data_IF_926697451141
#
_entry.id   IF_926697451141
#
_cell.length_a   1.000
_cell.length_b   1.000
_cell.length_c   1.000
_cell.angle_alpha   90.00
_cell.angle_beta   90.00
_cell.angle_gamma   90.00
#
_symmetry.space_group_name_H-M   'P 1'
#
loop_
_entity.id
_entity.type
_entity.pdbx_description
1 polymer ?
#
# COMPACT_ATOMS: atom_id res chain seq x y z
N UNK A 1 29.25 9.89 -10.37
CA UNK A 1 30.39 8.66 -10.66
C UNK A 1 31.87 9.63 -11.38
N UNK A 2 32.50 9.99 -10.43
CA UNK A 2 33.50 10.29 -11.33
C UNK A 2 34.40 9.39 -11.74
N UNK A 3 34.46 9.33 -13.14
CA UNK A 3 34.97 8.36 -13.76
C UNK A 3 36.65 9.15 -13.52
N UNK A 4 37.40 9.01 -12.60
CA UNK A 4 38.93 9.01 -12.35
C UNK A 4 39.42 7.68 -12.85
N UNK A 5 40.09 8.33 -14.23
CA UNK A 5 40.55 7.08 -15.11
C UNK A 5 42.52 7.41 -14.83
N UNK A 6 42.06 6.41 -13.63
CA UNK A 6 43.96 6.59 -13.16
C UNK A 6 44.45 5.22 -14.07
N UNK A 7 45.62 5.56 -14.30
CA UNK A 7 45.92 3.76 -14.74
C UNK A 7 46.66 2.84 -13.54
N UNK A 8 46.19 1.79 -14.29
CA UNK A 8 45.89 0.92 -13.25
C UNK A 8 46.91 0.08 -13.42
N UNK A 9 48.14 -0.41 -12.56
CA UNK A 9 49.06 -1.31 -12.99
C UNK A 9 48.89 -2.61 -13.05
N UNK A 10 49.59 -3.22 -13.85
CA UNK A 10 49.10 -4.32 -14.64
C UNK A 10 50.67 -5.44 -13.72
N UNK A 11 50.72 -6.81 -13.34
CA UNK A 11 52.12 -7.41 -13.24
C UNK A 11 53.06 -7.84 -14.19
N UNK A 12 52.55 -7.46 -15.74
CA UNK A 12 53.27 -7.05 -16.66
C UNK A 12 53.81 -5.52 -17.06
N UNK A 13 53.07 -4.44 -16.75
CA UNK A 13 53.18 -3.24 -16.54
C UNK A 13 54.02 -2.71 -15.76
N UNK A 14 54.74 -3.63 -14.44
CA UNK A 14 55.53 -3.30 -13.94
C UNK A 14 57.16 -3.57 -14.53
N UNK A 15 56.86 -4.39 -15.65
CA UNK A 15 58.66 -4.66 -15.76
C UNK A 15 59.10 -3.80 -16.46
N UNK A 16 58.02 -2.86 -17.24
CA UNK A 16 58.55 -1.08 -17.87
C UNK A 16 58.53 -0.29 -17.09
N UNK A 17 59.64 0.46 -16.67
CA UNK A 17 59.78 1.39 -15.63
C UNK A 17 58.99 2.62 -15.98
N UNK A 18 58.95 3.42 -17.09
CA UNK A 18 58.43 4.29 -17.75
C UNK A 18 56.83 4.00 -17.69
N UNK A 19 56.30 3.01 -17.79
CA UNK A 19 54.69 2.72 -18.42
C UNK A 19 53.46 4.05 -17.25
N UNK A 20 54.19 4.58 -16.52
CA UNK A 20 52.86 5.19 -15.72
C UNK A 20 52.81 7.12 -16.78
N UNK A 21 54.39 7.03 -17.29
CA UNK A 21 54.63 8.52 -18.31
C UNK A 21 53.72 8.13 -19.32
N UNK A 22 53.15 7.30 -20.10
CA UNK A 22 52.99 6.87 -21.22
C UNK A 22 51.76 6.24 -21.20
N UNK A 23 50.95 6.65 -20.80
CA UNK A 23 49.54 6.53 -20.17
C UNK A 23 48.38 7.97 -20.75
N UNK A 24 47.96 7.84 -21.90
CA UNK A 24 46.76 8.76 -22.38
C UNK A 24 45.61 8.22 -22.56
N UNK A 25 44.89 8.55 -21.83
CA UNK A 25 43.44 8.22 -21.79
C UNK A 25 42.35 9.51 -22.52
N UNK A 26 41.62 9.11 -23.93
CA UNK A 26 41.10 9.99 -24.36
C UNK A 26 39.63 9.74 -23.85
N UNK A 27 39.00 10.25 -23.82
CA UNK A 27 37.56 10.14 -22.72
C UNK A 27 36.60 11.29 -24.07
N UNK A 28 35.50 10.55 -24.47
CA UNK A 28 34.70 10.85 -25.66
C UNK A 28 33.09 10.92 -24.95
N UNK A 29 32.97 12.15 -24.54
CA UNK A 29 31.81 13.12 -23.73
C UNK A 29 30.56 13.40 -24.95
N UNK A 30 28.88 12.39 -24.90
CA UNK A 30 28.47 12.92 -26.09
C UNK A 30 27.40 13.63 -25.58
N UNK A 31 26.36 14.58 -26.08
CA UNK A 31 25.64 15.40 -25.71
C UNK A 31 24.65 14.92 -24.83
N UNK A 32 24.23 15.00 -23.64
CA UNK A 32 23.35 14.89 -23.01
C UNK A 32 22.28 15.58 -22.46
N UNK A 33 20.97 15.58 -23.16
CA UNK A 33 19.94 16.46 -23.85
C UNK A 33 19.40 16.92 -21.67
N UNK A 34 19.73 17.95 -21.46
CA UNK A 34 19.11 18.51 -20.82
C UNK A 34 17.32 17.94 -20.14
N UNK A 35 17.27 17.48 -19.51
CA UNK A 35 15.97 16.63 -19.02
C UNK A 35 15.96 18.11 -17.73
N UNK A 36 14.87 18.56 -18.12
CA UNK A 36 14.19 19.59 -16.96
C UNK A 36 13.76 18.39 -16.00
N UNK A 37 14.11 19.13 -14.62
CA UNK A 37 13.77 17.97 -13.68
C UNK A 37 12.10 18.90 -13.37
N UNK A 38 11.36 17.42 -13.97
CA UNK A 38 9.69 16.83 -13.76
C UNK A 38 10.04 16.97 -11.95
N UNK A 39 9.32 17.70 -11.47
CA UNK A 39 8.82 18.13 -9.88
C UNK A 39 7.69 16.97 -9.28
N UNK A 40 7.98 15.50 -10.08
CA UNK A 40 7.99 14.13 -9.39
C UNK A 40 8.47 14.56 -8.14
N UNK A 41 7.97 14.84 -6.95
CA UNK A 41 8.46 14.60 -5.81
C UNK A 41 8.81 13.45 -5.17
N UNK A 42 9.00 12.83 -6.15
CA UNK A 42 10.02 11.31 -5.73
C UNK A 42 11.44 11.55 -4.77
N UNK A 43 10.88 12.21 -3.18
CA UNK A 43 11.74 12.34 -2.31
C UNK A 43 12.86 10.67 -2.22
N UNK A 44 13.79 11.18 -2.45
CA UNK A 44 15.01 9.77 -2.28
C UNK A 44 14.72 9.47 -0.82
N UNK A 45 14.22 8.45 -0.65
CA UNK A 45 13.97 7.42 0.62
C UNK A 45 15.73 7.33 0.94
N UNK A 46 15.54 8.07 1.23
CA UNK A 46 17.12 7.78 2.11
C UNK A 46 17.28 6.59 3.07
N UNK A 47 18.00 5.45 3.11
CA UNK A 47 17.44 4.50 3.60
C UNK A 47 18.24 4.69 5.23
N UNK A 48 17.76 5.97 5.71
CA UNK A 48 17.96 6.10 7.54
C UNK A 48 17.85 4.80 8.09
N UNK A 49 18.54 3.91 8.86
CA UNK A 49 18.55 3.06 9.58
C UNK A 49 17.03 2.98 10.14
N UNK A 50 15.87 1.91 9.81
CA UNK A 50 14.67 1.97 10.24
C UNK A 50 15.05 1.21 11.47
N UNK A 51 14.92 1.65 12.08
CA UNK A 51 14.34 0.93 14.02
C UNK A 51 13.50 -0.26 12.96
N UNK A 52 13.68 -1.48 13.89
CA UNK A 52 13.06 -2.84 13.15
C UNK A 52 11.56 -2.94 14.00
N UNK A 53 10.84 -2.01 13.65
CA UNK A 53 9.41 -1.89 14.34
C UNK A 53 8.13 -1.95 13.08
N UNK A 54 8.02 -2.78 12.81
CA UNK A 54 6.81 -2.87 12.10
C UNK A 54 5.58 -1.67 12.07
N UNK A 55 5.26 -0.73 11.41
CA UNK A 55 4.32 0.40 11.19
C UNK A 55 3.47 -0.33 10.27
N UNK A 56 2.11 -0.65 10.80
CA UNK A 56 1.05 -1.39 9.82
C UNK A 56 0.55 -0.21 8.82
N UNK A 57 0.86 0.88 9.53
CA UNK A 57 0.46 2.17 8.23
C UNK A 57 1.06 2.09 7.18
N UNK A 58 2.60 2.10 7.20
CA UNK A 58 3.33 2.35 6.01
C UNK A 58 2.96 0.63 5.36
N UNK A 59 2.92 -0.52 6.15
CA UNK A 59 2.84 -1.73 5.44
C UNK A 59 1.13 -1.67 4.49
N UNK A 60 0.29 -0.80 5.48
CA UNK A 60 -1.43 -1.12 4.43
C UNK A 60 -0.84 -0.03 3.22
N UNK A 61 -0.16 1.23 3.18
CA UNK A 61 0.03 2.08 2.25
C UNK A 61 1.11 1.01 0.58
N UNK A 62 2.09 0.29 1.17
CA UNK A 62 2.63 -0.17 0.66
C UNK A 62 1.65 -1.45 -0.17
N UNK A 63 0.89 -2.21 0.37
CA UNK A 63 -0.03 -3.42 -0.35
C UNK A 63 -1.06 -2.36 -0.89
N UNK A 64 -1.95 -1.66 -0.57
CA UNK A 64 -2.42 -0.53 -1.57
C UNK A 64 -1.97 -0.36 -3.08
N UNK A 65 -0.60 0.28 -2.67
CA UNK A 65 0.27 0.63 -3.74
C UNK A 65 0.54 -0.53 -4.96
N UNK A 66 0.67 -1.43 -4.17
CA UNK A 66 1.18 -2.88 -4.86
C UNK A 66 0.08 -3.05 -5.58
N UNK A 67 -1.11 -3.58 -5.13
CA UNK A 67 -2.36 -3.72 -5.59
C UNK A 67 -3.04 -2.62 -6.97
N UNK A 68 -2.49 -1.40 -7.24
CA UNK A 68 -2.83 -0.63 -8.09
C UNK A 68 -1.55 -1.01 -9.00
N UNK A 69 -0.81 -1.48 -8.62
CA UNK A 69 0.12 -1.79 -9.68
C UNK A 69 -0.28 -3.26 -10.63
N UNK A 70 -1.32 -3.77 -10.46
CA UNK A 70 -1.96 -4.66 -10.87
C UNK A 70 -3.74 -4.34 -11.96
N UNK A 71 -3.94 -3.22 -11.66
CA UNK A 71 -5.08 -2.74 -12.47
C UNK A 71 -4.71 -2.29 -14.28
N UNK A 72 -5.50 -2.54 -15.15
CA UNK A 72 -6.06 -2.11 -16.36
C UNK A 72 -5.50 -0.43 -16.37
N UNK A 73 -5.21 -0.12 -17.04
CA UNK A 73 -4.86 1.56 -17.46
C UNK A 73 -6.37 2.62 -16.78
N UNK A 74 -7.16 2.04 -17.35
CA UNK A 74 -8.19 3.02 -16.68
C UNK A 74 -8.46 2.84 -15.20
N UNK A 75 -8.49 1.46 -14.47
CA UNK A 75 -8.82 1.37 -13.08
C UNK A 75 -7.76 1.70 -12.30
N UNK A 76 -6.29 1.48 -12.98
CA UNK A 76 -5.31 2.22 -12.26
C UNK A 76 -5.26 3.73 -11.97
N UNK A 77 -5.74 4.67 -13.07
CA UNK A 77 -5.52 5.87 -12.82
C UNK A 77 -6.63 6.28 -11.60
N UNK A 78 -7.80 5.69 -11.93
CA UNK A 78 -9.08 6.05 -10.80
C UNK A 78 -8.26 5.51 -9.60
N UNK A 79 -7.80 4.40 -9.16
CA UNK A 79 -7.48 3.97 -7.93
C UNK A 79 -6.35 4.88 -7.27
N UNK A 80 -5.34 5.49 -8.49
CA UNK A 80 -4.75 5.97 -8.26
C UNK A 80 -4.92 7.04 -7.43
N UNK A 81 -6.01 7.85 -7.79
CA UNK A 81 -6.51 9.29 -8.00
C UNK A 81 -7.67 8.65 -6.48
N UNK A 82 -7.69 7.81 -6.33
CA UNK A 82 -8.58 7.37 -5.24
C UNK A 82 -7.72 7.62 -3.59
N UNK A 83 -6.02 6.79 -4.50
CA UNK A 83 -5.11 6.54 -3.05
C UNK A 83 -4.80 8.45 -2.53
N UNK A 84 -4.21 9.15 -4.13
CA UNK A 84 -4.40 10.28 -3.65
C UNK A 84 -5.02 11.15 -2.85
N UNK A 85 -6.28 11.14 -3.52
CA UNK A 85 -6.85 12.04 -2.08
C UNK A 85 -7.36 11.05 -0.62
N UNK A 86 -7.25 10.05 -0.50
CA UNK A 86 -6.54 9.21 1.22
C UNK A 86 -5.39 9.90 1.31
N UNK A 87 -4.55 10.34 0.39
CA UNK A 87 -3.59 11.16 1.23
C UNK A 87 -3.90 12.48 1.52
N UNK A 88 -4.71 13.13 1.15
CA UNK A 88 -4.80 14.09 1.78
C UNK A 88 -5.45 14.74 0.28
N UNK A 89 -4.93 14.86 -0.70
CA UNK A 89 -4.79 15.30 -2.18
C UNK A 89 -6.44 16.04 -2.07
N UNK A 90 -6.53 17.21 -2.91
CA UNK A 90 -7.62 17.76 -3.57
C UNK A 90 -8.20 17.18 -4.80
N UNK A 91 -9.89 16.28 -4.29
CA UNK A 91 -10.33 15.86 -5.15
C UNK A 91 -10.34 16.53 -6.79
N UNK A 92 -10.82 15.89 -7.80
CA UNK A 92 -10.81 16.26 -8.85
C UNK A 92 -11.86 17.22 -8.94
N UNK A 93 -12.63 18.70 -9.97
CA UNK A 93 -13.50 18.98 -9.88
C UNK A 93 -14.48 18.52 -10.63
N UNK A 94 -15.84 18.16 -10.14
CA UNK A 94 -17.11 17.11 -11.19
C UNK A 94 -17.37 18.10 -12.24
N UNK A 95 -17.61 17.39 -12.81
CA UNK A 95 -18.22 17.63 -14.46
C UNK A 95 -19.50 18.45 -13.79
N UNK A 96 -19.15 19.72 -14.93
CA UNK A 96 -21.03 20.66 -15.13
C UNK A 96 -22.09 19.62 -15.57
N UNK A 97 -23.31 20.06 -14.88
CA UNK A 97 -24.05 19.06 -15.05
C UNK A 97 -25.68 19.90 -14.63
N UNK A 98 -26.25 19.95 -15.47
CA UNK A 98 -27.77 20.68 -15.19
C UNK A 98 -28.43 20.57 -14.02
N UNK A 99 -29.34 21.02 -13.04
CA UNK A 99 -29.11 21.21 -11.91
C UNK A 99 -30.33 20.01 -11.85
N UNK A 100 -31.72 20.40 -13.06
CA UNK A 100 -32.82 19.31 -12.56
C UNK A 100 -32.48 17.70 -13.19
N UNK A 101 -30.82 17.53 -13.84
CA UNK A 101 -31.03 16.16 -14.25
C UNK A 101 -30.04 15.49 -13.06
N UNK A 102 -29.11 16.64 -12.14
CA UNK A 102 -28.40 16.07 -11.04
C UNK A 102 -29.29 16.00 -10.00
N UNK A 103 -30.73 16.23 -9.96
CA UNK A 103 -31.28 16.87 -8.35
C UNK A 103 -32.23 14.92 -8.85
N UNK A 104 -32.30 14.62 -9.69
CA UNK A 104 -32.61 13.04 -10.58
C UNK A 104 -31.86 11.95 -10.06
N UNK A 105 -30.69 12.16 -10.35
CA UNK A 105 -29.89 11.30 -9.96
C UNK A 105 -29.58 11.35 -9.23
N UNK A 106 -29.33 12.12 -7.85
CA UNK A 106 -29.37 12.02 -6.56
C UNK A 106 -30.38 11.15 -6.15
N UNK A 107 -31.95 11.01 -6.55
CA UNK A 107 -32.98 10.67 -6.20
C UNK A 107 -33.08 9.04 -6.73
N UNK A 108 -32.66 8.69 -7.76
CA UNK A 108 -32.40 7.68 -8.10
C UNK A 108 -31.17 7.09 -6.91
N UNK A 109 -29.74 7.89 -7.08
CA UNK A 109 -28.96 7.46 -5.92
C UNK A 109 -29.42 6.85 -4.89
N UNK A 110 -30.25 7.85 -3.96
CA UNK A 110 -30.60 7.67 -2.75
C UNK A 110 -31.57 6.01 -3.01
N UNK A 111 -32.19 6.11 -3.78
CA UNK A 111 -33.24 4.53 -3.74
C UNK A 111 -32.79 3.58 -3.76
N UNK A 112 -31.30 3.42 -4.86
CA UNK A 112 -30.96 2.49 -5.02
C UNK A 112 -30.45 1.95 -3.30
N UNK A 113 -29.49 3.16 -2.94
CA UNK A 113 -28.64 2.85 -1.78
C UNK A 113 -30.22 2.11 -0.68
N UNK A 114 -30.88 2.58 -1.06
CA UNK A 114 -32.38 2.07 -0.06
C UNK A 114 -32.81 0.80 -0.27
N UNK A 115 -32.71 0.40 -1.37
CA UNK A 115 -33.21 -0.84 -1.59
C UNK A 115 -31.96 -1.84 -1.45
N UNK A 116 -31.01 -1.65 -1.74
CA UNK A 116 -29.29 -2.20 -1.35
C UNK A 116 -29.33 -2.66 0.56
N UNK A 117 -29.64 -1.59 0.59
CA UNK A 117 -29.52 -1.55 2.38
C UNK A 117 -30.92 -2.33 2.98
N UNK A 118 -32.30 -2.66 1.92
CA UNK A 118 -33.18 -3.43 2.48
C UNK A 118 -32.86 -4.91 1.72
N UNK A 119 -32.19 -4.84 1.39
CA UNK A 119 -31.89 -6.28 0.46
C UNK A 119 -30.78 -7.27 1.38
N UNK A 120 -30.16 -5.76 1.95
CA UNK A 120 -28.79 -6.47 3.35
C UNK A 120 -29.67 -6.78 4.10
N UNK A 121 -30.56 -6.37 5.07
CA UNK A 121 -31.40 -6.61 5.90
C UNK A 121 -32.46 -8.10 5.34
N UNK A 122 -32.88 -8.23 4.15
CA UNK A 122 -33.30 -9.46 4.30
C UNK A 122 -33.02 -10.23 4.90
N UNK A 123 -33.96 -11.18 5.60
CA UNK A 123 -33.69 -12.56 6.82
C UNK A 123 -33.14 -11.78 8.09
N UNK A 124 -33.09 -9.79 8.40
CA UNK A 124 -32.65 -9.68 9.67
C UNK A 124 -33.59 -8.59 10.04
N UNK A 125 -34.00 -8.61 11.44
CA UNK A 125 -34.51 -7.63 12.31
C UNK A 125 -33.90 -6.13 11.89
N UNK A 126 -34.72 -5.20 12.10
CA UNK A 126 -34.31 -3.86 12.47
C UNK A 126 -33.27 -3.93 13.05
N UNK A 127 -32.61 -4.37 14.54
CA UNK A 127 -31.99 -3.96 14.95
C UNK A 127 -30.83 -5.29 14.54
N UNK A 128 -30.78 -5.91 13.14
CA UNK A 128 -29.57 -6.61 12.41
C UNK A 128 -29.58 -8.16 12.65
N UNK A 129 -30.75 -8.32 13.87
CA UNK A 129 -30.53 -9.90 14.16
C UNK A 129 -31.66 -10.66 13.07
N UNK A 130 -30.76 -11.76 13.02
CA UNK A 130 -31.31 -12.85 11.91
C UNK A 130 -32.85 -13.24 12.60
N UNK A 131 -33.60 -13.00 11.15
CA UNK A 131 -35.14 -13.74 11.81
C UNK A 131 -35.24 -14.79 12.00
N UNK A 132 -34.27 -15.48 11.32
CA UNK A 132 -34.70 -17.16 11.48
C UNK A 132 -33.69 -17.87 12.94
N UNK A 133 -34.72 -18.13 14.01
CA UNK A 133 -34.47 -18.96 15.00
C UNK A 133 -33.27 -20.11 15.02
N UNK A 134 -32.19 -19.64 14.71
CA UNK A 134 -31.21 -20.56 14.93
C UNK A 134 -30.90 -20.88 16.22
N UNK A 135 -30.60 -22.47 16.75
CA UNK A 135 -30.34 -22.59 17.91
C UNK A 135 -29.06 -22.13 18.50
N UNK A 136 -29.26 -22.00 19.56
CA UNK A 136 -27.74 -21.44 19.85
C UNK A 136 -27.03 -22.15 20.11
N UNK A 137 -25.92 -22.65 19.21
CA UNK A 137 -25.11 -23.44 19.58
C UNK A 137 -24.67 -22.93 20.48
N UNK A 138 -24.56 -24.05 21.98
CA UNK A 138 -23.31 -24.04 22.70
C UNK A 138 -22.35 -24.09 22.97
N UNK A 139 -21.62 -23.13 22.16
CA UNK A 139 -20.04 -22.95 21.82
C UNK A 139 -19.72 -22.68 23.26
N UNK A 140 -19.21 -24.04 24.21
CA UNK A 140 -18.54 -24.05 25.31
C UNK A 140 -16.75 -23.47 24.48
N UNK A 141 -16.75 -22.15 24.91
CA UNK A 141 -15.06 -21.79 24.68
C UNK A 141 -14.23 -22.72 25.21
N UNK A 142 -14.03 -23.86 24.72
CA UNK A 142 -13.14 -24.48 24.86
C UNK A 142 -12.34 -24.35 23.49
N UNK A 143 -11.27 -23.67 23.59
CA UNK A 143 -10.39 -23.55 22.54
C UNK A 143 -10.01 -25.20 22.69
N UNK A 144 -9.90 -25.68 21.88
CA UNK A 144 -9.19 -27.21 21.62
C UNK A 144 -7.86 -27.18 21.32
N UNK A 145 -7.44 -27.94 22.08
CA UNK A 145 -5.57 -26.99 22.13
C UNK A 145 -5.25 -25.80 23.03
N UNK A 146 -6.08 -25.47 23.80
CA UNK A 146 -5.34 -24.67 24.88
C UNK A 146 -5.12 -25.58 25.96
N UNK A 147 -4.23 -24.58 26.73
CA UNK A 147 -3.61 -25.23 27.84
C UNK A 147 -4.35 -25.99 29.18
N UNK A 148 -5.49 -25.11 29.56
CA UNK A 148 -6.46 -25.19 30.31
C UNK A 148 -6.99 -26.25 30.00
N UNK A 149 -7.08 -27.18 28.76
CA UNK A 149 -7.63 -28.66 28.20
C UNK A 149 -6.90 -29.47 29.02
N UNK A 150 -5.05 -29.27 29.32
CA UNK A 150 -4.20 -30.42 29.73
C UNK A 150 -4.07 -30.29 31.26
N UNK A 151 -4.55 -29.12 31.48
CA UNK A 151 -4.04 -28.96 33.10
C UNK A 151 -5.36 -28.41 33.54
N UNK A 152 -6.62 -28.51 33.36
CA UNK A 152 -8.11 -28.25 33.80
C UNK A 152 -8.48 -27.35 34.44
N UNK A 153 -9.47 -27.04 35.06
CA UNK A 153 -9.51 -25.96 35.89
C UNK A 153 -9.97 -26.17 37.43
N UNK A 154 -9.21 -26.13 38.40
CA UNK A 154 -9.19 -25.79 39.81
C UNK A 154 -10.44 -25.32 40.10
N UNK A 155 -11.51 -25.44 41.44
CA UNK A 155 -12.40 -25.29 42.05
C UNK A 155 -11.54 -24.58 43.55
N UNK A 156 -11.63 -23.52 43.34
CA UNK A 156 -11.39 -22.81 45.00
C UNK A 156 -12.20 -22.82 45.52
N UNK A 157 -11.57 -24.10 46.81
CA UNK A 157 -12.47 -23.79 47.94
C UNK A 157 -12.67 -22.69 48.42
N UNK A 158 -13.76 -22.26 48.77
CA UNK A 158 -14.11 -21.36 49.91
C UNK A 158 -13.83 -21.72 51.40
N UNK A 159 -13.17 -20.77 52.15
CA UNK A 159 -12.89 -21.36 53.24
C UNK A 159 -13.79 -20.88 54.15
N UNK A 160 -13.94 -22.18 55.29
CA UNK A 160 -15.56 -22.33 56.01
C UNK A 160 -16.14 -20.97 56.08
#
# INVERSE_FOLDING_TARGET
>A
MDNSVDFIPTKSSMLNKDCNKDFESVTFTSYKKKIKPTTSTSSPTSKSKKNDFFDVKKARYEVLKFGISGFEQHKKEEAKIRLAIKLGAKPPKNKYKNYKALLEERKKEKEMKDDNLKFQQLGKDQQGKSLVKTKKAHRKNIIKGSLLESYGTTKVKSKR
#
